data_IF_908304143824
#
_entry.id   IF_908304143824
#
_cell.length_a   1.000
_cell.length_b   1.000
_cell.length_c   1.000
_cell.angle_alpha   90.00
_cell.angle_beta   90.00
_cell.angle_gamma   90.00
#
_symmetry.space_group_name_H-M   'P 1'
#
loop_
_entity.id
_entity.type
_entity.pdbx_description
1 polymer ?
2 non-polymer ?
3 non-polymer ?
4 non-polymer ?
5 water ?
#
# COMPACT_ATOMS: atom_id res chain seq x y z
N UNK A 2 -0.64 -18.72 15.73
CA UNK A 2 -0.44 -17.49 16.48
C UNK A 2 0.24 -16.41 15.64
N UNK A 3 0.83 -16.83 14.54
CA UNK A 3 1.57 -15.91 13.69
C UNK A 3 0.74 -15.30 12.58
N UNK A 4 -0.45 -15.86 12.30
CA UNK A 4 -1.22 -15.53 11.08
C UNK A 4 -2.08 -14.29 11.34
N UNK A 5 -1.47 -13.15 11.15
CA UNK A 5 -2.15 -11.88 11.28
C UNK A 5 -3.20 -11.71 10.19
N UNK A 6 -4.33 -11.12 10.56
CA UNK A 6 -5.45 -10.87 9.65
C UNK A 6 -5.22 -9.55 8.92
N UNK A 7 -5.05 -9.62 7.60
CA UNK A 7 -4.88 -8.45 6.74
C UNK A 7 -6.16 -8.09 6.01
N UNK A 8 -6.52 -6.80 6.01
CA UNK A 8 -7.68 -6.30 5.29
C UNK A 8 -7.24 -5.12 4.43
N UNK A 9 -7.79 -5.06 3.22
CA UNK A 9 -7.54 -3.97 2.27
C UNK A 9 -8.86 -3.26 2.06
N UNK A 10 -8.89 -1.96 2.30
CA UNK A 10 -10.13 -1.19 2.28
C UNK A 10 -9.99 -0.14 1.19
N UNK A 11 -10.88 -0.16 0.21
CA UNK A 11 -10.92 0.89 -0.81
C UNK A 11 -12.02 1.87 -0.48
N UNK A 12 -11.68 3.15 -0.51
CA UNK A 12 -12.61 4.20 -0.11
C UNK A 12 -12.80 5.17 -1.26
N UNK A 13 -14.04 5.31 -1.71
CA UNK A 13 -14.33 6.15 -2.86
C UNK A 13 -14.07 5.43 -4.18
N UNK A 14 -14.28 6.14 -5.28
CA UNK A 14 -14.16 5.57 -6.59
C UNK A 14 -12.80 4.92 -6.89
N UNK A 15 -11.73 5.70 -6.75
CA UNK A 15 -10.42 5.17 -7.09
C UNK A 15 -10.03 4.02 -6.17
N UNK A 16 -10.36 4.15 -4.89
CA UNK A 16 -10.08 3.06 -3.96
C UNK A 16 -10.86 1.79 -4.28
N UNK A 17 -12.14 1.95 -4.62
CA UNK A 17 -12.97 0.82 -5.02
C UNK A 17 -12.40 0.17 -6.28
N UNK A 18 -11.94 1.00 -7.24
CA UNK A 18 -11.34 0.49 -8.47
C UNK A 18 -10.14 -0.39 -8.17
N UNK A 19 -9.26 0.10 -7.28
CA UNK A 19 -8.07 -0.65 -6.89
C UNK A 19 -8.44 -1.98 -6.27
N UNK A 20 -9.45 -1.99 -5.41
CA UNK A 20 -9.90 -3.24 -4.81
C UNK A 20 -10.40 -4.20 -5.89
N UNK A 21 -11.25 -3.73 -6.79
CA UNK A 21 -11.75 -4.59 -7.86
C UNK A 21 -10.60 -5.17 -8.68
N UNK A 22 -9.61 -4.34 -9.01
CA UNK A 22 -8.54 -4.83 -9.87
C UNK A 22 -7.63 -5.80 -9.11
N UNK A 23 -7.45 -5.59 -7.80
CA UNK A 23 -6.65 -6.53 -7.02
C UNK A 23 -7.38 -7.85 -6.88
N UNK A 24 -8.69 -7.83 -6.65
CA UNK A 24 -9.47 -9.06 -6.60
C UNK A 24 -9.37 -9.82 -7.93
N UNK A 25 -9.48 -9.11 -9.06
CA UNK A 25 -9.31 -9.75 -10.36
C UNK A 25 -7.95 -10.42 -10.50
N UNK A 26 -6.90 -9.75 -10.02
CA UNK A 26 -5.56 -10.31 -10.10
C UNK A 26 -5.46 -11.60 -9.30
N UNK A 27 -6.18 -11.68 -8.17
CA UNK A 27 -6.14 -12.83 -7.28
C UNK A 27 -5.34 -12.51 -6.04
N UNK A 28 -5.95 -12.61 -4.86
CA UNK A 28 -5.22 -12.36 -3.62
C UNK A 28 -5.96 -13.01 -2.46
N UNK A 29 -5.37 -14.04 -1.88
CA UNK A 29 -5.99 -14.86 -0.84
C UNK A 29 -5.42 -14.51 0.53
N UNK A 30 -6.15 -14.95 1.57
CA UNK A 30 -5.85 -14.61 2.96
C UNK A 30 -5.78 -13.09 3.18
N UNK A 31 -6.39 -12.33 2.29
CA UNK A 31 -6.63 -10.91 2.49
C UNK A 31 -8.12 -10.66 2.31
N UNK A 32 -8.73 -9.96 3.26
CA UNK A 32 -10.14 -9.62 3.18
C UNK A 32 -10.25 -8.24 2.54
N UNK A 33 -11.11 -8.14 1.53
CA UNK A 33 -11.35 -6.86 0.86
C UNK A 33 -12.66 -6.22 1.31
N UNK A 34 -12.59 -4.91 1.55
CA UNK A 34 -13.73 -4.09 1.96
C UNK A 34 -13.84 -2.91 1.01
N UNK A 35 -15.04 -2.71 0.45
CA UNK A 35 -15.33 -1.55 -0.40
C UNK A 35 -16.24 -0.60 0.36
N UNK A 36 -15.84 0.67 0.45
CA UNK A 36 -16.58 1.71 1.15
C UNK A 36 -16.85 2.85 0.16
N UNK A 37 -18.11 3.25 0.04
CA UNK A 37 -18.43 4.35 -0.85
C UNK A 37 -19.77 4.97 -0.45
N UNK A 38 -19.94 6.24 -0.81
CA UNK A 38 -21.28 6.85 -0.89
C UNK A 38 -22.04 6.38 -2.12
N UNK A 39 -21.31 6.14 -3.21
CA UNK A 39 -21.85 5.85 -4.52
C UNK A 39 -22.40 4.42 -4.52
N UNK A 40 -23.72 4.31 -4.35
CA UNK A 40 -24.35 3.01 -4.28
C UNK A 40 -24.17 2.18 -5.54
N UNK A 41 -24.19 2.83 -6.69
CA UNK A 41 -24.07 2.08 -7.93
C UNK A 41 -22.67 1.50 -8.08
N UNK A 42 -21.66 2.27 -7.71
CA UNK A 42 -20.29 1.75 -7.69
C UNK A 42 -20.17 0.54 -6.79
N UNK A 43 -20.79 0.60 -5.60
CA UNK A 43 -20.73 -0.54 -4.70
C UNK A 43 -21.44 -1.75 -5.26
N UNK A 44 -22.54 -1.54 -5.99
CA UNK A 44 -23.23 -2.66 -6.59
C UNK A 44 -22.32 -3.41 -7.58
N UNK A 45 -21.36 -2.71 -8.20
CA UNK A 45 -20.46 -3.35 -9.14
C UNK A 45 -19.18 -3.85 -8.49
N UNK A 46 -18.99 -3.61 -7.20
CA UNK A 46 -17.77 -4.02 -6.54
C UNK A 46 -17.73 -5.52 -6.38
N UNK A 47 -16.53 -6.07 -6.51
CA UNK A 47 -16.29 -7.49 -6.31
C UNK A 47 -15.93 -7.85 -4.87
N UNK A 48 -15.87 -6.87 -3.98
CA UNK A 48 -15.49 -7.13 -2.60
C UNK A 48 -16.58 -7.88 -1.83
N UNK A 49 -16.15 -8.81 -0.96
CA UNK A 49 -17.04 -9.60 -0.12
C UNK A 49 -17.76 -8.74 0.92
N UNK A 50 -17.18 -7.61 1.28
CA UNK A 50 -17.71 -6.72 2.30
C UNK A 50 -17.86 -5.34 1.68
N UNK A 51 -19.08 -4.80 1.71
CA UNK A 51 -19.40 -3.54 1.08
C UNK A 51 -20.13 -2.68 2.09
N UNK A 52 -19.69 -1.44 2.24
CA UNK A 52 -20.27 -0.53 3.20
C UNK A 52 -20.69 0.73 2.45
N UNK A 53 -21.99 0.95 2.35
CA UNK A 53 -22.48 2.18 1.76
C UNK A 53 -22.62 3.21 2.88
N UNK A 54 -21.91 4.31 2.76
CA UNK A 54 -21.94 5.34 3.80
C UNK A 54 -22.72 6.55 3.27
N UNK A 55 -23.29 7.30 4.20
CA UNK A 55 -23.85 8.59 3.84
C UNK A 55 -25.09 8.55 2.99
N UNK A 56 -25.90 7.49 3.06
CA UNK A 56 -27.09 7.44 2.22
C UNK A 56 -28.05 8.59 2.54
N UNK A 57 -28.21 8.94 3.83
CA UNK A 57 -29.09 10.04 4.16
C UNK A 57 -28.59 11.38 3.64
N UNK A 58 -27.29 11.49 3.36
CA UNK A 58 -26.71 12.74 2.88
C UNK A 58 -26.77 12.85 1.37
N UNK A 59 -26.35 11.80 0.67
CA UNK A 59 -26.15 11.81 -0.77
C UNK A 59 -27.28 11.15 -1.53
N UNK A 60 -28.22 10.54 -0.83
CA UNK A 60 -29.32 9.81 -1.45
C UNK A 60 -28.82 8.66 -2.33
N UNK A 61 -27.63 8.16 -2.04
CA UNK A 61 -27.04 7.03 -2.74
C UNK A 61 -26.11 7.42 -3.86
N UNK A 62 -25.98 8.71 -4.14
CA UNK A 62 -25.01 9.19 -5.10
C UNK A 62 -23.64 9.29 -4.47
N UNK A 63 -22.64 9.44 -5.32
CA UNK A 63 -21.31 9.84 -4.85
C UNK A 63 -21.30 11.23 -4.21
N UNK A 64 -20.12 11.63 -3.75
CA UNK A 64 -19.94 12.85 -3.01
C UNK A 64 -19.89 14.10 -3.88
N UNK A 65 -19.89 13.96 -5.21
CA UNK A 65 -19.89 15.15 -6.06
C UNK A 65 -18.68 16.02 -5.81
N UNK A 66 -17.54 15.40 -5.55
CA UNK A 66 -16.24 16.04 -5.37
C UNK A 66 -16.13 16.81 -4.07
N UNK A 67 -17.02 16.59 -3.11
CA UNK A 67 -17.09 17.40 -1.89
C UNK A 67 -16.57 16.63 -0.68
N UNK A 68 -15.34 16.92 -0.22
CA UNK A 68 -14.77 16.18 0.91
C UNK A 68 -15.56 16.32 2.18
N UNK A 69 -16.28 17.43 2.37
CA UNK A 69 -17.09 17.56 3.58
C UNK A 69 -18.12 16.46 3.65
N UNK A 70 -18.68 16.09 2.49
CA UNK A 70 -19.68 15.04 2.45
C UNK A 70 -19.08 13.67 2.74
N UNK A 71 -17.91 13.37 2.19
CA UNK A 71 -17.21 12.14 2.52
C UNK A 71 -16.89 12.01 4.00
N UNK A 72 -16.44 13.10 4.63
CA UNK A 72 -16.11 13.06 6.04
C UNK A 72 -17.35 12.83 6.88
N UNK A 73 -18.41 13.61 6.61
CA UNK A 73 -19.65 13.45 7.37
C UNK A 73 -20.22 12.06 7.19
N UNK A 74 -20.20 11.55 5.95
CA UNK A 74 -20.72 10.21 5.67
C UNK A 74 -19.98 9.15 6.49
N UNK A 75 -18.65 9.24 6.57
CA UNK A 75 -17.92 8.22 7.33
C UNK A 75 -18.14 8.33 8.82
N UNK A 76 -18.20 9.56 9.35
CA UNK A 76 -18.37 9.73 10.78
C UNK A 76 -19.69 9.13 11.23
N UNK A 77 -20.74 9.34 10.44
CA UNK A 77 -22.06 8.83 10.78
C UNK A 77 -22.19 7.32 10.59
N UNK A 78 -21.26 6.70 9.86
CA UNK A 78 -21.25 5.25 9.66
C UNK A 78 -20.14 4.57 10.45
N UNK A 79 -19.64 5.22 11.50
CA UNK A 79 -18.51 4.67 12.24
C UNK A 79 -18.75 3.23 12.67
N UNK A 80 -19.94 2.92 13.22
CA UNK A 80 -20.16 1.58 13.75
C UNK A 80 -20.13 0.53 12.65
N UNK A 81 -20.66 0.86 11.48
CA UNK A 81 -20.65 -0.07 10.36
C UNK A 81 -19.24 -0.29 9.83
N UNK A 82 -18.44 0.77 9.82
CA UNK A 82 -17.02 0.64 9.47
C UNK A 82 -16.29 -0.21 10.51
N UNK A 83 -16.55 0.02 11.80
CA UNK A 83 -15.92 -0.80 12.84
C UNK A 83 -16.29 -2.26 12.68
N UNK A 84 -17.57 -2.57 12.44
CA UNK A 84 -17.97 -3.95 12.24
C UNK A 84 -17.16 -4.63 11.14
N UNK A 85 -16.91 -3.92 10.03
CA UNK A 85 -16.19 -4.53 8.92
C UNK A 85 -14.72 -4.75 9.26
N UNK A 86 -14.14 -3.84 10.01
CA UNK A 86 -12.72 -3.96 10.36
C UNK A 86 -12.48 -5.00 11.44
N UNK A 87 -13.48 -5.30 12.27
CA UNK A 87 -13.27 -6.11 13.47
C UNK A 87 -12.49 -7.37 13.16
N UNK A 88 -11.47 -7.64 13.99
CA UNK A 88 -10.58 -8.76 13.79
C UNK A 88 -9.29 -8.42 13.06
N UNK A 89 -9.21 -7.26 12.42
CA UNK A 89 -8.02 -6.90 11.64
C UNK A 89 -6.83 -6.68 12.54
N UNK A 90 -5.69 -7.26 12.16
CA UNK A 90 -4.40 -6.92 12.72
C UNK A 90 -3.65 -5.89 11.89
N UNK A 91 -3.93 -5.81 10.59
CA UNK A 91 -3.33 -4.83 9.70
C UNK A 91 -4.37 -4.44 8.67
N UNK A 92 -4.47 -3.14 8.43
CA UNK A 92 -5.42 -2.55 7.49
C UNK A 92 -4.68 -1.67 6.52
N UNK A 93 -4.86 -1.93 5.24
CA UNK A 93 -4.40 -1.05 4.17
C UNK A 93 -5.62 -0.25 3.69
N UNK A 94 -5.55 1.07 3.75
CA UNK A 94 -6.63 1.94 3.26
C UNK A 94 -6.14 2.56 1.96
N UNK A 95 -6.87 2.35 0.88
CA UNK A 95 -6.48 2.94 -0.40
C UNK A 95 -7.59 3.80 -0.96
N UNK A 96 -7.20 4.93 -1.54
CA UNK A 96 -8.13 5.95 -1.97
C UNK A 96 -7.44 6.85 -2.97
N UNK A 97 -8.23 7.41 -3.88
CA UNK A 97 -7.79 8.51 -4.72
C UNK A 97 -8.14 9.83 -4.06
N UNK A 98 -7.14 10.62 -3.70
CA UNK A 98 -7.37 11.91 -3.05
C UNK A 98 -7.74 12.96 -4.10
N UNK A 99 -8.63 13.88 -3.72
CA UNK A 99 -8.97 14.99 -4.60
C UNK A 99 -10.45 15.19 -4.84
N UNK A 100 -11.21 14.10 -4.75
CA UNK A 100 -12.66 14.12 -4.81
C UNK A 100 -13.26 14.27 -3.43
N UNK A 101 -14.42 13.67 -3.25
CA UNK A 101 -15.14 13.85 -2.00
C UNK A 101 -15.05 12.67 -1.04
N UNK A 102 -15.37 11.48 -1.54
CA UNK A 102 -15.44 10.33 -0.64
C UNK A 102 -14.06 9.87 -0.18
N UNK A 103 -13.14 9.63 -1.11
CA UNK A 103 -11.78 9.33 -0.69
C UNK A 103 -11.21 10.41 0.21
N UNK A 104 -11.23 11.66 -0.27
CA UNK A 104 -10.57 12.72 0.47
C UNK A 104 -11.10 12.82 1.88
N UNK A 105 -12.41 12.74 2.03
CA UNK A 105 -13.05 13.04 3.31
C UNK A 105 -13.21 11.81 4.17
N UNK A 106 -13.56 10.67 3.56
CA UNK A 106 -13.82 9.47 4.34
C UNK A 106 -12.58 8.62 4.59
N UNK A 107 -11.60 8.60 3.70
CA UNK A 107 -10.47 7.71 3.94
C UNK A 107 -9.75 8.04 5.24
N UNK A 108 -9.54 9.31 5.62
CA UNK A 108 -8.89 9.56 6.91
C UNK A 108 -9.71 9.13 8.09
N UNK A 109 -11.04 9.14 7.96
CA UNK A 109 -11.90 8.70 9.06
C UNK A 109 -11.79 7.19 9.21
N UNK A 110 -11.80 6.48 8.08
CA UNK A 110 -11.63 5.02 8.09
C UNK A 110 -10.30 4.64 8.71
N UNK A 111 -9.22 5.30 8.29
CA UNK A 111 -7.92 5.00 8.85
C UNK A 111 -7.86 5.26 10.36
N UNK A 112 -8.46 6.35 10.82
CA UNK A 112 -8.45 6.65 12.26
C UNK A 112 -9.23 5.59 13.04
N UNK A 113 -10.35 5.12 12.49
CA UNK A 113 -11.09 4.06 13.14
C UNK A 113 -10.23 2.80 13.25
N UNK A 114 -9.55 2.43 12.14
CA UNK A 114 -8.72 1.23 12.14
C UNK A 114 -7.61 1.34 13.16
N UNK A 115 -6.96 2.50 13.21
CA UNK A 115 -5.85 2.71 14.15
C UNK A 115 -6.32 2.59 15.60
N UNK A 116 -7.49 3.13 15.92
CA UNK A 116 -8.01 3.06 17.29
C UNK A 116 -8.58 1.69 17.63
N UNK A 117 -8.71 0.80 16.66
CA UNK A 117 -9.00 -0.59 16.92
C UNK A 117 -7.73 -1.42 17.06
N UNK A 118 -6.58 -0.78 17.03
CA UNK A 118 -5.29 -1.44 17.22
C UNK A 118 -4.65 -2.00 15.96
N UNK A 119 -5.29 -1.88 14.80
CA UNK A 119 -4.70 -2.38 13.57
C UNK A 119 -3.49 -1.53 13.18
N UNK A 120 -2.44 -2.20 12.71
CA UNK A 120 -1.37 -1.51 12.01
C UNK A 120 -1.96 -0.96 10.72
N UNK A 121 -1.94 0.37 10.57
CA UNK A 121 -2.77 1.05 9.58
C UNK A 121 -1.87 1.74 8.54
N UNK A 122 -1.98 1.30 7.29
CA UNK A 122 -1.17 1.79 6.17
C UNK A 122 -2.09 2.43 5.14
N UNK A 123 -1.80 3.68 4.76
CA UNK A 123 -2.50 4.33 3.66
C UNK A 123 -1.66 4.27 2.40
N UNK A 124 -2.34 3.98 1.29
CA UNK A 124 -1.74 4.07 -0.05
C UNK A 124 -2.72 4.87 -0.88
N UNK A 125 -2.36 6.09 -1.23
CA UNK A 125 -3.29 7.04 -1.83
C UNK A 125 -2.64 7.72 -3.03
N UNK A 126 -3.47 8.17 -3.97
CA UNK A 126 -2.98 8.92 -5.12
C UNK A 126 -3.29 10.40 -4.94
N UNK A 127 -2.42 11.25 -5.56
CA UNK A 127 -2.72 12.65 -5.80
C UNK A 127 -3.16 12.82 -7.24
N UNK A 128 -4.02 13.79 -7.53
CA UNK A 128 -4.60 13.89 -8.87
C UNK A 128 -3.60 14.36 -9.91
N UNK A 129 -3.93 14.04 -11.17
CA UNK A 129 -3.18 14.59 -12.30
C UNK A 129 -3.24 16.11 -12.28
N UNK A 130 -2.14 16.75 -12.66
CA UNK A 130 -2.13 18.20 -12.83
C UNK A 130 -3.23 18.68 -13.76
N UNK A 131 -3.57 17.91 -14.80
CA UNK A 131 -4.59 18.39 -15.73
C UNK A 131 -5.97 18.46 -15.08
N UNK A 132 -6.16 17.87 -13.91
CA UNK A 132 -7.42 18.03 -13.20
C UNK A 132 -7.56 19.38 -12.51
N UNK A 133 -6.49 20.14 -12.37
CA UNK A 133 -6.62 21.52 -11.93
C UNK A 133 -6.32 21.70 -10.45
N UNK A 134 -6.31 22.97 -10.04
CA UNK A 134 -5.76 23.32 -8.74
C UNK A 134 -6.68 22.91 -7.59
N UNK A 135 -8.00 23.05 -7.77
CA UNK A 135 -8.91 22.70 -6.67
C UNK A 135 -8.78 21.22 -6.31
N UNK A 136 -8.71 20.34 -7.32
CA UNK A 136 -8.51 18.93 -7.06
C UNK A 136 -7.22 18.72 -6.28
N UNK A 137 -6.18 19.45 -6.66
CA UNK A 137 -4.88 19.24 -6.01
C UNK A 137 -4.93 19.76 -4.57
N UNK A 138 -5.59 20.90 -4.35
CA UNK A 138 -5.69 21.47 -3.01
C UNK A 138 -6.54 20.59 -2.11
N UNK A 139 -7.65 20.07 -2.65
CA UNK A 139 -8.45 19.14 -1.86
C UNK A 139 -7.63 17.90 -1.53
N UNK A 140 -6.88 17.40 -2.52
CA UNK A 140 -6.09 16.21 -2.28
C UNK A 140 -5.03 16.45 -1.22
N UNK A 141 -4.41 17.63 -1.24
CA UNK A 141 -3.39 17.93 -0.24
C UNK A 141 -3.97 17.89 1.14
N UNK A 142 -5.20 18.40 1.31
CA UNK A 142 -5.84 18.37 2.62
C UNK A 142 -6.13 16.95 3.05
N UNK A 143 -6.59 16.11 2.11
CA UNK A 143 -6.77 14.70 2.39
C UNK A 143 -5.48 14.01 2.78
N UNK A 144 -4.39 14.33 2.09
CA UNK A 144 -3.12 13.67 2.40
C UNK A 144 -2.65 14.02 3.81
N UNK A 145 -2.75 15.30 4.17
CA UNK A 145 -2.38 15.70 5.53
C UNK A 145 -3.25 15.02 6.57
N UNK A 146 -4.55 14.96 6.32
CA UNK A 146 -5.46 14.24 7.21
C UNK A 146 -5.12 12.76 7.30
N UNK A 147 -4.80 12.13 6.16
CA UNK A 147 -4.38 10.72 6.18
C UNK A 147 -3.13 10.55 7.03
N UNK A 148 -2.14 11.44 6.86
CA UNK A 148 -0.88 11.26 7.57
C UNK A 148 -1.11 11.25 9.08
N UNK A 149 -2.03 12.09 9.54
CA UNK A 149 -2.39 12.17 10.95
C UNK A 149 -3.11 10.92 11.45
N UNK A 150 -3.68 10.13 10.55
CA UNK A 150 -4.54 9.04 10.93
C UNK A 150 -3.93 7.65 10.76
N UNK A 151 -2.85 7.51 9.99
CA UNK A 151 -2.29 6.19 9.72
C UNK A 151 -1.01 6.01 10.53
N UNK A 152 -0.51 4.78 10.52
CA UNK A 152 0.86 4.51 10.96
C UNK A 152 1.87 4.88 9.89
N UNK A 153 1.63 4.45 8.66
CA UNK A 153 2.50 4.79 7.53
C UNK A 153 1.67 5.16 6.33
N UNK A 154 2.22 6.04 5.49
CA UNK A 154 1.54 6.55 4.31
C UNK A 154 2.44 6.46 3.08
N UNK A 155 1.91 5.93 2.00
CA UNK A 155 2.54 5.89 0.68
C UNK A 155 1.67 6.71 -0.24
N UNK A 156 2.24 7.76 -0.83
CA UNK A 156 1.53 8.61 -1.78
C UNK A 156 2.07 8.35 -3.18
N UNK A 157 1.15 8.16 -4.13
CA UNK A 157 1.43 7.97 -5.55
C UNK A 157 0.88 9.18 -6.29
N UNK A 158 1.72 10.11 -6.75
CA UNK A 158 1.21 11.21 -7.58
C UNK A 158 0.84 10.65 -8.96
N UNK A 159 -0.41 10.83 -9.36
CA UNK A 159 -0.83 10.30 -10.66
C UNK A 159 0.00 10.88 -11.80
N UNK A 160 0.56 12.09 -11.64
CA UNK A 160 1.41 12.64 -12.70
C UNK A 160 2.57 11.71 -13.01
N UNK A 161 3.03 10.90 -12.05
CA UNK A 161 4.14 9.97 -12.34
C UNK A 161 3.75 8.92 -13.35
N UNK A 162 2.45 8.63 -13.51
CA UNK A 162 2.04 7.69 -14.54
C UNK A 162 2.39 8.21 -15.92
N UNK A 163 2.45 9.52 -16.08
CA UNK A 163 2.81 10.08 -17.38
C UNK A 163 4.27 9.83 -17.71
N UNK A 164 5.06 9.42 -16.72
CA UNK A 164 6.47 9.11 -16.92
C UNK A 164 6.72 7.67 -17.39
N UNK A 165 5.73 6.80 -17.27
CA UNK A 165 5.89 5.36 -17.55
C UNK A 165 5.03 4.89 -18.71
N UNK A 166 4.25 5.77 -19.32
CA UNK A 166 3.45 5.40 -20.48
C UNK A 166 4.14 5.88 -21.75
N UNK A 167 3.79 5.25 -22.87
CA UNK A 167 4.01 5.86 -24.16
C UNK A 167 2.69 6.48 -24.62
N UNK A 168 2.68 7.02 -25.83
CA UNK A 168 1.52 7.76 -26.27
C UNK A 168 0.29 6.87 -26.45
N UNK A 169 0.46 5.55 -26.53
CA UNK A 169 -0.64 4.62 -26.72
C UNK A 169 -1.02 3.80 -25.51
N UNK A 170 -0.25 3.79 -24.44
CA UNK A 170 -0.53 2.90 -23.31
C UNK A 170 -1.97 3.12 -22.83
N UNK A 171 -2.80 2.09 -22.77
CA UNK A 171 -4.17 2.29 -22.27
C UNK A 171 -4.16 2.84 -20.85
N UNK A 172 -5.11 3.74 -20.59
CA UNK A 172 -5.26 4.26 -19.25
C UNK A 172 -5.40 3.16 -18.22
N UNK A 173 -6.13 2.08 -18.57
CA UNK A 173 -6.32 1.01 -17.60
C UNK A 173 -5.02 0.30 -17.29
N UNK A 174 -4.11 0.19 -18.27
CA UNK A 174 -2.80 -0.42 -18.00
C UNK A 174 -1.96 0.47 -17.10
N UNK A 175 -2.00 1.80 -17.31
CA UNK A 175 -1.31 2.69 -16.39
C UNK A 175 -1.87 2.56 -14.99
N UNK A 176 -3.20 2.46 -14.85
CA UNK A 176 -3.79 2.34 -13.53
C UNK A 176 -3.33 1.04 -12.85
N UNK A 177 -3.18 -0.04 -13.63
CA UNK A 177 -2.68 -1.30 -13.06
C UNK A 177 -1.25 -1.17 -12.54
N UNK A 178 -0.42 -0.33 -13.19
CA UNK A 178 0.92 -0.12 -12.66
C UNK A 178 0.89 0.57 -11.31
N UNK A 179 0.02 1.56 -11.15
CA UNK A 179 -0.12 2.18 -9.84
C UNK A 179 -0.65 1.17 -8.82
N UNK A 180 -1.58 0.31 -9.24
CA UNK A 180 -2.12 -0.72 -8.35
C UNK A 180 -1.02 -1.59 -7.77
N UNK A 181 0.03 -1.84 -8.56
CA UNK A 181 1.07 -2.77 -8.15
C UNK A 181 1.75 -2.34 -6.85
N UNK A 182 1.82 -1.03 -6.59
CA UNK A 182 2.50 -0.57 -5.37
C UNK A 182 1.81 -1.19 -4.16
N UNK A 183 0.49 -1.03 -4.09
CA UNK A 183 -0.29 -1.59 -3.00
C UNK A 183 -0.28 -3.11 -3.04
N UNK A 184 -0.52 -3.69 -4.22
CA UNK A 184 -0.70 -5.15 -4.30
C UNK A 184 0.58 -5.88 -3.90
N UNK A 185 1.74 -5.42 -4.42
CA UNK A 185 2.99 -6.10 -4.10
C UNK A 185 3.41 -5.85 -2.67
N UNK A 186 3.09 -4.67 -2.12
CA UNK A 186 3.33 -4.45 -0.69
C UNK A 186 2.56 -5.42 0.18
N UNK A 187 1.25 -5.54 -0.07
CA UNK A 187 0.42 -6.49 0.68
C UNK A 187 0.96 -7.90 0.52
N UNK A 188 1.28 -8.29 -0.71
CA UNK A 188 1.74 -9.65 -0.93
C UNK A 188 3.04 -9.93 -0.18
N UNK A 189 3.97 -8.96 -0.21
CA UNK A 189 5.24 -9.16 0.46
C UNK A 189 5.08 -9.29 1.96
N UNK A 190 4.18 -8.52 2.54
CA UNK A 190 3.90 -8.61 3.97
C UNK A 190 3.19 -9.92 4.29
N UNK A 191 2.24 -10.31 3.45
CA UNK A 191 1.56 -11.59 3.63
C UNK A 191 2.56 -12.74 3.61
N UNK A 192 3.49 -12.72 2.64
CA UNK A 192 4.47 -13.79 2.57
C UNK A 192 5.39 -13.77 3.79
N UNK A 193 5.80 -12.59 4.22
CA UNK A 193 6.65 -12.49 5.39
C UNK A 193 5.95 -13.07 6.62
N UNK A 194 4.65 -12.80 6.76
CA UNK A 194 3.91 -13.28 7.92
C UNK A 194 3.78 -14.78 7.88
N UNK A 195 3.60 -15.35 6.69
CA UNK A 195 3.21 -16.74 6.54
C UNK A 195 4.37 -17.72 6.38
N UNK A 196 5.48 -17.29 5.81
CA UNK A 196 6.57 -18.18 5.41
C UNK A 196 7.68 -18.08 6.44
N UNK A 197 7.99 -19.20 7.07
CA UNK A 197 9.10 -19.18 8.03
C UNK A 197 10.43 -19.00 7.33
N UNK A 198 11.24 -18.10 7.87
CA UNK A 198 12.55 -17.84 7.33
C UNK A 198 13.68 -18.49 8.10
N UNK A 199 14.83 -18.62 7.43
CA UNK A 199 16.03 -19.06 8.13
C UNK A 199 16.52 -17.99 9.08
N UNK A 200 16.46 -16.72 8.67
CA UNK A 200 16.49 -15.61 9.61
C UNK A 200 15.07 -15.06 9.59
N UNK A 201 14.29 -15.43 10.60
CA UNK A 201 12.84 -15.31 10.53
C UNK A 201 12.37 -13.95 11.02
N UNK A 202 11.69 -13.22 10.15
CA UNK A 202 10.98 -12.00 10.51
C UNK A 202 9.49 -12.32 10.56
N UNK A 203 8.77 -11.66 11.45
CA UNK A 203 7.33 -11.93 11.54
C UNK A 203 6.57 -10.62 11.70
N UNK A 204 5.29 -10.75 12.00
CA UNK A 204 4.45 -9.56 12.03
C UNK A 204 4.93 -8.54 13.07
N UNK A 205 5.56 -9.00 14.16
CA UNK A 205 6.09 -8.04 15.16
C UNK A 205 7.20 -7.18 14.56
N UNK A 206 7.99 -7.74 13.65
CA UNK A 206 9.00 -6.92 12.95
C UNK A 206 8.35 -5.90 12.02
N UNK A 207 7.26 -6.28 11.35
CA UNK A 207 6.52 -5.34 10.52
C UNK A 207 5.98 -4.21 11.37
N UNK A 208 5.39 -4.54 12.53
CA UNK A 208 4.90 -3.50 13.43
C UNK A 208 6.03 -2.57 13.90
N UNK A 209 7.20 -3.13 14.20
CA UNK A 209 8.30 -2.28 14.64
C UNK A 209 8.72 -1.29 13.56
N UNK A 210 8.81 -1.75 12.31
CA UNK A 210 9.27 -0.86 11.24
C UNK A 210 8.19 0.12 10.81
N UNK A 211 6.90 -0.20 11.00
CA UNK A 211 5.86 0.66 10.46
C UNK A 211 5.05 1.46 11.46
N UNK A 212 4.96 1.04 12.72
CA UNK A 212 4.06 1.71 13.66
C UNK A 212 4.49 3.16 13.90
N UNK A 213 3.54 4.09 13.74
CA UNK A 213 3.73 5.51 14.06
C UNK A 213 4.93 6.14 13.36
N UNK A 214 5.13 5.82 12.08
CA UNK A 214 6.32 6.24 11.36
C UNK A 214 6.12 7.39 10.37
N UNK A 215 4.97 7.53 9.73
CA UNK A 215 4.77 8.58 8.74
C UNK A 215 4.99 8.06 7.32
N UNK A 216 5.82 8.76 6.54
CA UNK A 216 6.06 8.36 5.17
C UNK A 216 6.71 6.99 5.10
N UNK A 217 6.39 6.24 4.04
CA UNK A 217 6.99 4.93 3.87
C UNK A 217 7.20 4.58 2.41
N UNK A 218 8.06 3.58 2.21
CA UNK A 218 8.27 2.94 0.92
C UNK A 218 8.14 1.44 1.09
N UNK A 219 7.36 0.81 0.23
CA UNK A 219 7.22 -0.66 0.17
C UNK A 219 7.56 -1.12 -1.23
N UNK A 220 8.51 -2.03 -1.36
CA UNK A 220 8.93 -2.45 -2.68
C UNK A 220 9.40 -3.88 -2.71
N UNK A 221 9.25 -4.51 -3.89
CA UNK A 221 9.71 -5.87 -4.14
C UNK A 221 10.49 -5.88 -5.45
N UNK A 222 11.61 -6.58 -5.46
CA UNK A 222 12.39 -6.75 -6.68
C UNK A 222 12.72 -8.21 -6.89
N UNK A 223 12.68 -8.65 -8.15
CA UNK A 223 13.00 -10.04 -8.49
C UNK A 223 14.04 -10.05 -9.60
N UNK A 224 15.10 -10.86 -9.43
CA UNK A 224 16.10 -10.96 -10.49
C UNK A 224 16.73 -12.35 -10.49
N UNK A 225 17.51 -12.62 -11.51
CA UNK A 225 18.17 -13.89 -11.71
C UNK A 225 19.54 -13.65 -12.31
N UNK A 226 20.36 -14.70 -12.32
CA UNK A 226 21.64 -14.65 -13.00
C UNK A 226 22.67 -13.81 -12.27
N UNK A 227 23.61 -13.28 -13.04
CA UNK A 227 24.72 -12.54 -12.47
C UNK A 227 24.22 -11.23 -11.88
N UNK A 228 24.75 -10.89 -10.71
CA UNK A 228 24.38 -9.66 -10.03
C UNK A 228 22.91 -9.66 -9.60
N UNK A 229 22.28 -10.83 -9.50
CA UNK A 229 20.84 -10.88 -9.18
C UNK A 229 20.50 -10.14 -7.88
N UNK A 230 21.35 -10.25 -6.86
CA UNK A 230 21.00 -9.65 -5.57
C UNK A 230 21.00 -8.13 -5.66
N UNK A 231 22.04 -7.56 -6.28
CA UNK A 231 22.10 -6.11 -6.50
C UNK A 231 20.91 -5.66 -7.36
N UNK A 232 20.64 -6.38 -8.44
CA UNK A 232 19.57 -5.96 -9.33
C UNK A 232 18.20 -6.06 -8.67
N UNK A 233 17.98 -7.13 -7.90
CA UNK A 233 16.72 -7.27 -7.18
C UNK A 233 16.55 -6.14 -6.16
N UNK A 234 17.63 -5.81 -5.44
CA UNK A 234 17.56 -4.75 -4.43
C UNK A 234 17.26 -3.42 -5.09
N UNK A 235 17.94 -3.13 -6.19
CA UNK A 235 17.68 -1.89 -6.90
C UNK A 235 16.22 -1.81 -7.36
N UNK A 236 15.65 -2.92 -7.81
CA UNK A 236 14.26 -2.90 -8.26
C UNK A 236 13.30 -2.64 -7.11
N UNK A 237 13.61 -3.22 -5.94
CA UNK A 237 12.78 -3.05 -4.75
C UNK A 237 12.66 -1.58 -4.33
N UNK A 238 13.69 -0.76 -4.54
CA UNK A 238 13.71 0.58 -3.97
C UNK A 238 13.53 1.67 -5.00
N UNK A 239 13.30 1.35 -6.26
CA UNK A 239 13.45 2.34 -7.31
C UNK A 239 12.15 2.75 -8.03
N UNK A 240 10.99 2.57 -7.44
CA UNK A 240 9.77 2.84 -8.24
C UNK A 240 9.72 4.30 -8.71
N UNK A 241 9.44 4.54 -9.98
CA UNK A 241 9.22 5.91 -10.46
C UNK A 241 7.88 6.52 -10.07
N UNK A 242 7.00 5.79 -9.40
CA UNK A 242 5.65 6.29 -9.10
C UNK A 242 5.50 6.92 -7.72
N UNK A 243 6.57 6.98 -6.93
CA UNK A 243 6.43 7.27 -5.50
C UNK A 243 6.79 8.71 -5.19
N UNK A 244 6.00 9.32 -4.30
CA UNK A 244 6.38 10.61 -3.74
C UNK A 244 7.58 10.45 -2.82
N UNK A 245 7.58 9.41 -2.01
CA UNK A 245 8.63 9.12 -1.03
C UNK A 245 9.57 8.09 -1.62
N UNK A 246 10.75 8.55 -2.00
CA UNK A 246 11.80 7.66 -2.47
C UNK A 246 12.54 7.06 -1.28
N UNK A 247 13.50 6.19 -1.59
CA UNK A 247 14.32 5.58 -0.54
C UNK A 247 15.24 6.58 0.15
N UNK A 248 15.50 7.74 -0.46
CA UNK A 248 16.51 8.66 0.06
C UNK A 248 16.04 9.24 1.38
N UNK A 249 16.86 9.08 2.41
CA UNK A 249 16.56 9.59 3.74
C UNK A 249 15.97 8.53 4.66
N UNK A 250 15.81 7.30 4.20
CA UNK A 250 15.27 6.25 5.04
C UNK A 250 16.24 5.96 6.16
N UNK A 251 15.74 5.91 7.38
CA UNK A 251 16.59 5.58 8.50
C UNK A 251 16.28 4.22 9.12
N UNK A 252 15.17 3.58 8.73
CA UNK A 252 14.83 2.26 9.18
C UNK A 252 14.35 1.44 8.02
N UNK A 253 14.86 0.21 7.89
CA UNK A 253 14.49 -0.66 6.77
C UNK A 253 14.28 -2.07 7.25
N UNK A 254 13.19 -2.67 6.81
CA UNK A 254 13.03 -4.11 6.88
C UNK A 254 13.35 -4.65 5.49
N UNK A 255 14.33 -5.56 5.42
CA UNK A 255 14.72 -6.15 4.15
C UNK A 255 14.70 -7.66 4.31
N UNK A 256 13.90 -8.32 3.48
CA UNK A 256 13.82 -9.77 3.51
C UNK A 256 14.28 -10.28 2.15
N UNK A 257 15.24 -11.20 2.14
CA UNK A 257 15.73 -11.82 0.91
C UNK A 257 15.24 -13.26 0.83
N UNK A 258 14.63 -13.63 -0.29
CA UNK A 258 14.19 -15.00 -0.51
C UNK A 258 14.97 -15.54 -1.70
N UNK A 259 15.60 -16.70 -1.52
CA UNK A 259 16.27 -17.36 -2.61
C UNK A 259 16.29 -18.85 -2.38
N UNK A 260 16.88 -19.56 -3.34
CA UNK A 260 17.09 -20.99 -3.21
C UNK A 260 18.29 -21.29 -2.34
N UNK A 261 18.67 -22.55 -2.35
CA UNK A 261 19.80 -22.99 -1.53
C UNK A 261 21.12 -22.35 -1.96
N UNK A 262 21.18 -21.73 -3.13
CA UNK A 262 22.41 -21.06 -3.57
C UNK A 262 22.59 -19.67 -2.95
N UNK A 263 21.60 -19.15 -2.23
CA UNK A 263 21.68 -17.80 -1.68
C UNK A 263 22.95 -17.63 -0.88
N UNK A 264 23.81 -16.71 -1.31
CA UNK A 264 25.12 -16.57 -0.69
C UNK A 264 25.13 -15.46 0.35
N UNK A 265 25.99 -15.62 1.36
CA UNK A 265 26.19 -14.55 2.33
C UNK A 265 26.68 -13.27 1.65
N UNK A 266 27.62 -13.42 0.72
CA UNK A 266 28.17 -12.27 0.02
C UNK A 266 27.06 -11.48 -0.68
N UNK A 267 26.14 -12.15 -1.36
CA UNK A 267 25.13 -11.39 -2.10
C UNK A 267 24.07 -10.79 -1.17
N UNK A 268 23.82 -11.41 -0.03
CA UNK A 268 22.96 -10.76 0.96
C UNK A 268 23.55 -9.44 1.43
N UNK A 269 24.86 -9.42 1.71
CA UNK A 269 25.48 -8.16 2.08
C UNK A 269 25.42 -7.16 0.94
N UNK A 270 25.59 -7.63 -0.30
CA UNK A 270 25.55 -6.72 -1.45
C UNK A 270 24.21 -6.02 -1.53
N UNK A 271 23.13 -6.79 -1.35
CA UNK A 271 21.77 -6.24 -1.39
C UNK A 271 21.58 -5.23 -0.26
N UNK A 272 21.98 -5.60 0.95
CA UNK A 272 21.89 -4.66 2.07
C UNK A 272 22.68 -3.39 1.81
N UNK A 273 23.87 -3.51 1.22
CA UNK A 273 24.69 -2.34 0.93
C UNK A 273 24.02 -1.44 -0.10
N UNK A 274 23.33 -2.03 -1.09
CA UNK A 274 22.61 -1.23 -2.07
C UNK A 274 21.56 -0.36 -1.36
N UNK A 275 20.82 -0.95 -0.44
CA UNK A 275 19.75 -0.23 0.24
C UNK A 275 20.33 0.89 1.10
N UNK A 276 21.36 0.55 1.87
CA UNK A 276 21.99 1.54 2.74
C UNK A 276 22.57 2.69 1.93
N UNK A 277 23.22 2.39 0.80
CA UNK A 277 23.85 3.46 0.03
C UNK A 277 22.80 4.36 -0.61
N UNK A 278 21.70 3.78 -1.09
CA UNK A 278 20.64 4.53 -1.74
C UNK A 278 19.92 5.43 -0.76
N UNK A 279 19.72 4.94 0.47
CA UNK A 279 19.14 5.76 1.52
C UNK A 279 20.02 6.97 1.83
N UNK A 280 21.33 6.84 1.61
CA UNK A 280 22.26 7.92 1.93
C UNK A 280 22.14 8.32 3.40
N UNK A 281 21.87 7.33 4.27
CA UNK A 281 21.78 7.50 5.71
C UNK A 281 22.42 6.28 6.37
N UNK A 282 22.71 6.40 7.65
CA UNK A 282 23.02 5.24 8.48
C UNK A 282 21.70 4.53 8.79
N UNK A 283 21.46 3.41 8.14
CA UNK A 283 20.16 2.75 8.19
C UNK A 283 20.17 1.69 9.28
N UNK A 284 19.09 1.64 10.05
CA UNK A 284 18.88 0.55 11.00
C UNK A 284 18.03 -0.51 10.32
N UNK A 285 18.62 -1.68 10.08
CA UNK A 285 18.00 -2.70 9.27
C UNK A 285 17.50 -3.84 10.14
N UNK A 286 16.31 -4.33 9.80
CA UNK A 286 15.81 -5.60 10.30
C UNK A 286 15.90 -6.55 9.11
N UNK A 287 16.87 -7.46 9.17
CA UNK A 287 17.23 -8.29 8.05
C UNK A 287 16.65 -9.69 8.18
N UNK A 288 16.07 -10.20 7.10
CA UNK A 288 15.51 -11.54 7.10
C UNK A 288 15.93 -12.29 5.86
N UNK A 289 15.91 -13.62 5.97
CA UNK A 289 16.25 -14.51 4.88
C UNK A 289 15.28 -15.68 4.88
N UNK A 290 14.82 -16.03 3.69
CA UNK A 290 13.96 -17.19 3.47
C UNK A 290 14.63 -18.04 2.40
N UNK A 291 14.77 -19.33 2.65
CA UNK A 291 15.27 -20.27 1.66
C UNK A 291 14.07 -21.04 1.13
N UNK A 292 13.75 -20.80 -0.14
CA UNK A 292 12.72 -21.57 -0.84
C UNK A 292 13.43 -22.49 -1.82
N UNK A 293 13.56 -23.79 -1.52
CA UNK A 293 14.31 -24.65 -2.43
C UNK A 293 13.61 -24.91 -3.74
N UNK A 294 12.34 -24.49 -3.88
CA UNK A 294 11.70 -24.51 -5.19
C UNK A 294 12.33 -23.47 -6.11
N UNK A 295 12.99 -22.47 -5.55
CA UNK A 295 13.66 -21.49 -6.38
C UNK A 295 14.98 -22.06 -6.87
N UNK A 296 15.33 -21.71 -8.10
CA UNK A 296 16.62 -22.09 -8.64
C UNK A 296 17.48 -20.84 -8.64
N UNK A 297 17.52 -20.08 -9.74
CA UNK A 297 18.41 -18.93 -9.83
C UNK A 297 17.73 -17.61 -9.45
N UNK A 298 16.44 -17.63 -9.10
CA UNK A 298 15.74 -16.40 -8.78
C UNK A 298 16.03 -15.96 -7.35
N UNK A 299 16.12 -14.65 -7.15
CA UNK A 299 16.16 -14.06 -5.83
C UNK A 299 15.10 -12.97 -5.77
N UNK A 300 14.49 -12.83 -4.60
CA UNK A 300 13.45 -11.83 -4.35
C UNK A 300 13.89 -10.99 -3.16
N UNK A 301 13.86 -9.67 -3.31
CA UNK A 301 14.17 -8.77 -2.22
C UNK A 301 12.93 -7.94 -1.91
N UNK A 302 12.49 -7.99 -0.65
CA UNK A 302 11.35 -7.20 -0.17
C UNK A 302 11.89 -6.13 0.77
N UNK A 303 11.48 -4.87 0.53
CA UNK A 303 11.91 -3.75 1.34
C UNK A 303 10.71 -3.01 1.89
N UNK A 304 10.74 -2.70 3.18
CA UNK A 304 9.89 -1.67 3.78
C UNK A 304 10.79 -0.64 4.44
N UNK A 305 10.69 0.61 4.02
CA UNK A 305 11.54 1.69 4.52
C UNK A 305 10.71 2.77 5.20
N UNK A 306 11.16 3.20 6.37
CA UNK A 306 10.52 4.27 7.12
C UNK A 306 11.60 5.10 7.79
N UNK A 307 11.19 5.95 8.73
CA UNK A 307 12.16 6.76 9.45
C UNK A 307 12.61 7.97 8.68
N UNK A 308 11.76 8.50 7.80
CA UNK A 308 12.05 9.70 7.03
C UNK A 308 11.82 10.96 7.87
X LIG B 1 -8.63 3.86 -10.71
X LIG B 1 -7.92 4.99 -10.44
X LIG B 1 -8.51 6.23 -10.13
X LIG B 1 -9.92 6.71 -10.00
X LIG B 1 -7.69 7.32 -9.83
X LIG B 1 -6.30 7.32 -9.84
X LIG B 1 -5.77 6.07 -10.16
X LIG B 1 -6.55 4.88 -10.46
X LIG B 1 -4.35 5.92 -10.20
X LIG B 1 -8.49 8.32 -9.60
X LIG B 1 -9.76 8.01 -9.64
X LIG B 1 -7.97 9.59 -9.13
X LIG B 1 -8.18 10.87 -9.88
X LIG B 1 -6.98 11.63 -9.64
X LIG B 1 -9.37 11.47 -9.21
X LIG B 1 -9.37 12.92 -9.25
X LIG B 1 -8.65 9.75 -7.83
X LIG B 1 -9.24 11.07 -7.77
X LIG B 1 -10.55 11.02 -7.07
X LIG B 1 -11.47 10.28 -7.86
X LIG B 1 -12.60 9.37 -7.14
X LIG B 1 -13.39 8.72 -8.16
X LIG B 1 -11.99 8.39 -6.20
X LIG B 1 -13.62 10.64 -6.29
X LIG B 1 -14.54 10.01 -4.83
X LIG B 1 -15.35 8.82 -5.17
X LIG B 1 -13.58 9.61 -3.79
X LIG B 1 -15.43 11.11 -4.38
X LIG B 1 -6.17 4.13 -10.66
X LIG B 1 -3.87 6.58 -10.47
X LIG B 1 -3.98 5.18 -9.97
X LIG B 1 -10.46 8.59 -9.44
X LIG B 1 -7.00 9.54 -9.19
X LIG B 1 -8.35 10.78 -10.83
X LIG B 1 -6.96 12.31 -10.16
X LIG B 1 -10.17 11.15 -9.66
X LIG B 1 -8.59 13.20 -9.10
X LIG B 1 -8.69 11.70 -7.30
X LIG B 1 -10.89 11.91 -6.94
X LIG B 1 -10.44 10.57 -6.21
X LIG B 1 -14.27 11.00 -6.93
X LIG B 1 -13.04 11.35 -5.99
X LIG C 1 7.85 -15.44 9.04
X LIG D 1 -6.70 4.83 -7.07
X LIG D 1 -6.93 3.52 -7.60
X LIG D 1 -6.21 4.71 -5.63
X LIG D 1 -7.09 3.87 -4.86
X LIG D 1 -7.63 5.41 -7.09
X LIG D 1 -5.96 5.34 -7.67
X LIG D 1 -7.26 3.59 -8.50
X LIG D 1 -6.16 5.69 -5.18
X LIG D 1 -5.21 4.28 -5.62
X LIG D 1 -6.75 3.81 -3.95
#
# INVERSE_FOLDING_TARGET
GSHMATLKVIGVGGGGNNAVNRMIDHGMNNVEFIAINTDGQALNLSKAESKIQIGEKLTRGLGAGANPEIGKKAAEESREQIEDAIQGADMVFVTSGMGGGTGTGAAPVVAKIAKEMGALTVGVVTRPFSFEGRKRQTQAAAGVEAMKAAVDTLIVIPNDRLLDIVDKSTPMMEAFKEADNVLRQGVQGISDLIAVSGEVNLDFADVKTIMSNQGSALMGIGVSSGENRAVEAAKKAISSPLLETSIVGAQGVLMNITGGESLSLFEAQEAADIVQDAADEDVNMIFGTVINPELQDEIVVTVIATGFD
GP2 O6 C6 C5 N7 C4 N3 C2 N1 N2 N9 C8 C1' C2' O2' C3' O3' O4' C4' C5' O5' PA O1A O2A C3A PB O1B O3B O2B HN1 HN21 HN22 H8 H1' H1 H2' H3' H2 H4' H5'1 H5'2 H3A1 H3A2
K K
EDO C1 O1 C2 O2 H11 H12 HO1 H21 H22 HO2
#
